data_IF_377958355569
#
_entry.id   IF_377958355569
#
_cell.length_a   1.000
_cell.length_b   1.000
_cell.length_c   1.000
_cell.angle_alpha   90.00
_cell.angle_beta   90.00
_cell.angle_gamma   90.00
#
_symmetry.space_group_name_H-M   'P 1'
#
loop_
_entity.id
_entity.type
_entity.pdbx_description
1 polymer ?
#
# COMPACT_ATOMS: atom_id res chain seq x y z
N UNK A 1 -4.71 -13.38 -8.33
CA UNK A 1 -3.93 -12.62 -7.29
C UNK A 1 -4.86 -11.75 -6.65
N UNK A 2 -4.70 -11.54 -5.16
CA UNK A 2 -5.75 -11.17 -4.24
C UNK A 2 -5.26 -9.77 -4.06
N UNK A 3 -6.85 -9.30 -4.01
CA UNK A 3 -6.75 -7.34 -4.01
C UNK A 3 -5.57 -6.79 -2.91
N UNK A 4 -5.58 -7.45 -1.95
CA UNK A 4 -4.12 -7.31 -1.43
C UNK A 4 -3.38 -7.09 -2.25
N UNK A 5 -2.68 -8.00 -2.58
CA UNK A 5 -1.27 -7.96 -3.37
C UNK A 5 -1.38 -6.97 -4.39
N UNK A 6 -2.28 -6.58 -5.92
CA UNK A 6 -2.87 -5.45 -6.49
C UNK A 6 -1.89 -4.30 -5.47
N UNK A 7 -2.78 -4.38 -4.39
CA UNK A 7 -2.61 -2.57 -3.80
C UNK A 7 -1.01 -2.69 -3.42
N UNK A 8 -0.01 -3.97 -2.96
CA UNK A 8 0.74 -3.90 -2.55
C UNK A 8 1.75 -3.20 -3.62
N UNK A 9 1.77 -4.11 -4.89
CA UNK A 9 2.10 -3.72 -6.32
C UNK A 9 2.24 -2.14 -6.37
N UNK A 10 1.18 -1.87 -6.43
CA UNK A 10 0.73 0.07 -6.68
C UNK A 10 1.47 0.36 -5.56
N UNK A 11 1.70 -0.07 -4.21
CA UNK A 11 2.35 0.82 -3.41
C UNK A 11 3.89 0.61 -3.52
N UNK A 12 4.26 -0.23 -4.06
CA UNK A 12 6.00 -0.61 -4.36
C UNK A 12 5.70 0.67 -5.72
N UNK A 13 5.26 0.57 -6.28
CA UNK A 13 5.22 1.74 -7.77
C UNK A 13 5.36 2.92 -7.11
N UNK A 14 4.52 3.18 -6.37
CA UNK A 14 4.22 4.84 -5.57
C UNK A 14 5.98 5.19 -5.26
N UNK A 15 6.44 4.18 -4.26
CA UNK A 15 7.55 4.15 -3.39
C UNK A 15 8.70 4.67 -4.40
N UNK A 16 8.57 3.27 -5.79
CA UNK A 16 9.65 3.79 -6.78
C UNK A 16 9.75 5.33 -7.57
N UNK A 17 8.27 5.79 -7.18
CA UNK A 17 8.16 7.17 -7.85
C UNK A 17 8.74 8.27 -7.27
N UNK A 18 9.23 7.71 -5.81
CA UNK A 18 9.52 8.65 -4.68
C UNK A 18 8.31 9.43 -4.22
N UNK A 19 7.08 8.92 -4.38
CA UNK A 19 5.85 9.42 -4.23
C UNK A 19 5.05 9.23 -2.93
N UNK A 20 4.51 9.69 -2.02
CA UNK A 20 3.94 9.40 -0.58
C UNK A 20 2.62 8.60 -0.95
N UNK A 21 2.79 8.02 -0.19
CA UNK A 21 2.19 6.37 0.15
C UNK A 21 1.18 7.05 1.33
N UNK A 22 -0.30 7.47 1.49
CA UNK A 22 -0.91 7.93 2.58
C UNK A 22 -1.94 6.46 2.84
N UNK A 23 -2.50 6.40 4.16
CA UNK A 23 -3.72 5.50 4.60
C UNK A 23 -4.96 5.64 3.56
N UNK A 24 -4.80 7.16 3.79
CA UNK A 24 -6.26 7.63 2.62
C UNK A 24 -6.34 6.63 1.48
N UNK A 25 -4.97 7.08 1.09
CA UNK A 25 -4.47 6.98 -0.42
C UNK A 25 -4.80 5.18 -0.31
N UNK A 26 -4.54 3.94 0.01
CA UNK A 26 -4.66 2.87 0.15
C UNK A 26 -6.07 2.64 0.43
N UNK A 27 -6.70 2.91 1.53
CA UNK A 27 -8.41 2.98 1.42
C UNK A 27 -9.16 2.42 -0.01
N UNK A 28 -8.90 4.24 -1.29
CA UNK A 28 -8.89 4.51 -2.14
C UNK A 28 -8.79 3.54 -3.02
N UNK A 29 -7.35 2.53 -3.33
CA UNK A 29 -7.05 1.77 -4.11
C UNK A 29 -7.68 0.44 -3.88
N UNK A 30 -8.44 0.69 -2.38
CA UNK A 30 -9.04 -1.08 -2.14
C UNK A 30 -10.38 -1.10 -2.33
N UNK A 31 -11.08 0.51 -2.44
CA UNK A 31 -12.28 0.50 -2.93
C UNK A 31 -12.66 0.30 -4.32
N UNK A 32 -11.34 1.11 -4.39
CA UNK A 32 -11.29 0.50 -6.67
C UNK A 32 -11.10 -0.75 -6.95
N UNK A 33 -10.58 -1.43 -6.45
CA UNK A 33 -9.96 -2.79 -6.86
C UNK A 33 -11.11 -3.80 -6.20
N UNK A 34 -11.70 -3.27 -4.87
CA UNK A 34 -13.16 -3.65 -4.90
C UNK A 34 -14.06 -3.81 -5.82
N UNK A 35 -14.25 -3.03 -6.13
CA UNK A 35 -15.24 -2.12 -6.75
C UNK A 35 -15.79 -3.34 -8.19
N UNK A 36 -16.10 -4.95 -8.05
CA UNK A 36 -16.25 -5.60 -9.46
C UNK A 36 -18.01 -5.67 -9.66
N UNK A 37 -18.46 -5.35 -10.70
CA UNK A 37 -20.16 -4.89 -10.86
C UNK A 37 -20.88 -6.13 -10.73
N UNK A 38 -20.85 -6.78 -10.11
CA UNK A 38 -21.62 -8.33 -9.54
C UNK A 38 -22.14 -8.35 -8.19
N UNK A 39 -23.21 -6.71 -7.38
CA UNK A 39 -24.04 -6.57 -6.91
C UNK A 39 -25.21 -7.83 -6.66
N UNK A 40 -24.98 -8.97 -6.45
CA UNK A 40 -25.90 -10.03 -6.04
C UNK A 40 -27.05 -9.47 -4.65
N UNK A 41 -28.16 -9.47 -5.03
CA UNK A 41 -29.13 -8.90 -3.86
C UNK A 41 -28.91 -9.76 -2.46
N UNK A 42 -27.97 -11.28 -2.85
CA UNK A 42 -27.50 -11.77 -1.45
C UNK A 42 -25.90 -11.70 -1.47
N UNK A 43 -25.23 -10.49 -2.07
CA UNK A 43 -23.88 -10.54 -1.31
C UNK A 43 -23.64 -9.70 -0.36
N UNK A 44 -22.41 -10.73 0.81
CA UNK A 44 -22.12 -9.99 1.63
C UNK A 44 -21.73 -8.53 1.27
N UNK A 45 -21.57 -7.85 2.98
CA UNK A 45 -21.85 -6.15 3.30
C UNK A 45 -20.57 -5.69 2.69
N UNK A 46 -20.20 -4.64 1.55
CA UNK A 46 -19.70 -3.94 0.16
C UNK A 46 -18.61 -3.82 1.45
N UNK A 47 -17.22 -4.22 1.02
CA UNK A 47 -16.35 -4.17 1.41
C UNK A 47 -15.44 -2.73 1.93
N UNK A 48 -15.49 -2.30 3.09
CA UNK A 48 -15.43 -1.28 3.47
C UNK A 48 -13.95 -1.51 4.11
N UNK A 49 -13.28 0.00 3.02
CA UNK A 49 -11.78 0.09 3.49
C UNK A 49 -11.56 0.57 4.68
N UNK A 50 -11.97 0.33 5.94
CA UNK A 50 -11.80 0.89 7.33
C UNK A 50 -10.56 0.89 8.17
N UNK A 51 -10.38 2.07 8.78
CA UNK A 51 -8.94 2.56 9.12
C UNK A 51 -8.36 0.93 9.66
N UNK A 52 -9.20 0.12 10.45
CA UNK A 52 -8.76 -1.10 10.81
C UNK A 52 -7.90 -2.10 9.83
N UNK A 53 -8.85 -2.32 8.83
CA UNK A 53 -8.23 -2.86 7.43
C UNK A 53 -7.04 -2.67 7.28
N UNK A 54 -7.07 -0.74 7.21
CA UNK A 54 -5.71 -0.10 6.78
C UNK A 54 -4.82 -0.48 6.86
N UNK A 55 -5.07 -0.28 8.66
CA UNK A 55 -3.98 -1.20 9.48
C UNK A 55 -3.42 -2.51 9.39
N UNK A 56 -4.18 -3.39 9.22
CA UNK A 56 -3.72 -4.60 9.43
C UNK A 56 -3.34 -5.16 8.15
N UNK A 57 -3.68 -4.45 7.03
CA UNK A 57 -3.09 -4.63 5.25
C UNK A 57 -1.10 -3.96 5.97
N UNK A 58 -1.15 -2.86 6.04
CA UNK A 58 0.15 -2.41 6.41
C UNK A 58 0.72 -3.15 7.26
N UNK A 59 0.33 -3.75 8.26
CA UNK A 59 0.81 -4.44 9.27
C UNK A 59 1.45 -5.85 8.46
N UNK A 60 0.33 -6.54 7.86
CA UNK A 60 0.54 -7.78 6.95
C UNK A 60 2.16 -7.65 5.98
N UNK A 61 1.83 -6.30 5.48
CA UNK A 61 2.97 -6.45 4.39
C UNK A 61 4.04 -5.08 4.74
N UNK A 62 4.23 -5.24 6.34
CA UNK A 62 5.64 -4.47 7.14
C UNK A 62 5.43 -2.88 5.96
N UNK A 63 4.53 -2.13 5.47
CA UNK A 63 4.33 -0.77 5.34
C UNK A 63 4.41 0.21 6.29
N UNK A 64 3.71 -0.17 7.27
CA UNK A 64 4.08 0.58 8.77
C UNK A 64 5.26 1.23 9.09
N UNK A 65 5.89 2.52 9.39
CA UNK A 65 6.90 2.86 9.64
C UNK A 65 7.73 2.63 9.68
N UNK A 66 9.06 1.85 9.23
CA UNK A 66 10.05 1.27 9.50
C UNK A 66 10.80 1.54 11.02
N UNK A 67 10.35 0.56 11.71
CA UNK A 67 11.67 -0.32 12.87
C UNK A 67 12.43 -1.22 12.19
N UNK A 68 13.40 -0.73 11.47
CA UNK A 68 14.29 -1.28 10.26
C UNK A 68 14.98 -2.38 10.18
N UNK A 69 14.63 -3.05 9.43
CA UNK A 69 16.26 -3.99 9.24
C UNK A 69 16.55 -4.47 8.31
N UNK A 70 17.46 -4.27 7.75
CA UNK A 70 18.43 -5.09 6.71
C UNK A 70 17.57 -5.53 5.48
N UNK A 71 16.68 -5.33 4.86
CA UNK A 71 16.39 -6.07 3.48
C UNK A 71 16.86 -5.41 2.28
N UNK A 72 17.59 -5.56 1.61
CA UNK A 72 17.90 -5.04 0.27
C UNK A 72 18.77 -3.97 0.26
N UNK A 73 19.82 -3.66 0.24
CA UNK A 73 21.08 -3.42 -0.34
C UNK A 73 20.49 -2.07 -1.36
N UNK A 74 19.64 -0.77 -1.12
CA UNK A 74 19.34 0.06 -1.63
C UNK A 74 21.02 1.15 -1.88
N UNK A 75 21.41 0.82 -3.09
CA UNK A 75 23.15 1.64 -3.20
C UNK A 75 23.45 2.28 -2.51
N UNK A 76 24.39 2.25 -1.62
CA UNK A 76 24.95 4.01 -0.90
C UNK A 76 25.02 4.77 -2.19
N UNK A 77 24.82 5.59 -2.90
CA UNK A 77 25.55 5.83 -4.50
C UNK A 77 24.76 7.09 -4.36
N UNK A 78 23.72 7.94 -3.67
CA UNK A 78 23.55 8.91 -3.79
C UNK A 78 22.98 9.70 -2.95
N UNK A 79 23.32 9.63 -1.37
CA UNK A 79 23.23 10.95 -0.75
C UNK A 79 25.03 11.73 -0.79
N UNK A 80 25.52 11.67 -1.98
CA UNK A 80 26.97 13.23 -1.56
C UNK A 80 25.97 13.75 -3.42
N UNK A 81 25.38 15.33 -2.29
CA UNK A 81 25.55 16.46 -3.13
C UNK A 81 24.65 17.11 -2.65
N UNK A 82 24.64 17.97 -1.56
CA UNK A 82 24.28 19.30 -1.36
C UNK A 82 25.10 19.69 0.09
N UNK A 83 26.15 20.09 0.12
CA UNK A 83 27.00 21.17 -0.24
C UNK A 83 26.65 22.29 0.60
N UNK A 84 28.36 22.21 1.38
CA UNK A 84 29.05 23.55 1.79
C UNK A 84 27.87 24.61 2.13
#
# INVERSE_FOLDING_TARGET
MNMEDMIYDLVIDKRLRKEKVTREWIADQALVCHASPHADDNAPPPFAASQHWVSNFMTRYLLSLRRRTNLTTLSDEALVDRAV
#
